data_IF_480630405368
#
_entry.id   IF_480630405368
#
_cell.length_a   1.000
_cell.length_b   1.000
_cell.length_c   1.000
_cell.angle_alpha   90.00
_cell.angle_beta   90.00
_cell.angle_gamma   90.00
#
_symmetry.space_group_name_H-M   'P 1'
#
loop_
_entity.id
_entity.type
_entity.pdbx_description
1 polymer ?
#
# COMPACT_ATOMS: atom_id res chain seq x y z
N UNK A 1 19.38 -2.42 -20.99
CA UNK A 1 17.81 -2.58 -21.12
C UNK A 1 17.74 -3.65 -20.25
N UNK A 2 18.19 -4.66 -20.14
CA UNK A 2 17.90 -5.34 -20.04
C UNK A 2 17.54 -5.46 -17.67
N UNK A 3 18.43 -5.16 -17.46
CA UNK A 3 18.43 -4.82 -16.07
C UNK A 3 17.18 -3.86 -15.63
N UNK A 4 17.06 -2.94 -16.43
CA UNK A 4 15.53 -2.15 -16.38
C UNK A 4 14.49 -2.93 -16.56
N UNK A 5 14.42 -3.79 -17.57
CA UNK A 5 13.13 -4.61 -17.48
C UNK A 5 13.34 -5.33 -16.19
N UNK A 6 14.76 -6.03 -15.51
CA UNK A 6 14.25 -7.07 -14.59
C UNK A 6 13.85 -6.28 -13.60
N UNK A 7 13.91 -5.22 -13.30
CA UNK A 7 13.86 -3.63 -12.09
C UNK A 7 12.09 -3.74 -12.50
N UNK A 8 11.64 -3.11 -13.39
CA UNK A 8 10.63 -2.99 -14.03
C UNK A 8 9.21 -4.29 -13.48
N UNK A 9 9.99 -5.89 -13.37
CA UNK A 9 9.09 -6.34 -13.52
C UNK A 9 9.19 -6.98 -12.05
N UNK A 10 10.14 -6.89 -11.60
CA UNK A 10 10.48 -7.24 -10.06
C UNK A 10 10.27 -6.46 -8.94
N UNK A 11 10.22 -5.40 -9.21
CA UNK A 11 9.75 -4.23 -8.07
C UNK A 11 8.40 -4.17 -7.90
N UNK A 12 7.38 -4.24 -8.64
CA UNK A 12 5.89 -4.27 -8.67
C UNK A 12 5.44 -5.11 -8.32
N UNK A 13 6.27 -6.59 -8.86
CA UNK A 13 6.15 -7.83 -8.19
C UNK A 13 5.96 -8.26 -6.86
N UNK A 14 7.44 -7.69 -6.24
CA UNK A 14 7.63 -7.96 -4.66
C UNK A 14 6.37 -7.16 -4.28
N UNK A 15 6.23 -5.82 -4.59
CA UNK A 15 5.01 -4.88 -3.75
C UNK A 15 3.84 -5.91 -4.02
N UNK A 16 3.63 -6.37 -5.17
CA UNK A 16 2.27 -7.19 -5.18
C UNK A 16 2.69 -8.55 -4.00
N UNK A 17 3.41 -9.15 -4.35
CA UNK A 17 3.48 -10.06 -2.97
C UNK A 17 3.26 -9.92 -1.48
N UNK A 18 3.66 -8.69 -1.15
CA UNK A 18 3.59 -7.78 -0.11
C UNK A 18 2.59 -7.82 0.39
N UNK A 19 1.68 -6.99 -0.37
CA UNK A 19 0.35 -6.77 -0.43
C UNK A 19 -0.90 -7.87 -0.28
N UNK A 20 -0.40 -8.47 -1.02
CA UNK A 20 -1.06 -9.71 -1.41
C UNK A 20 -1.18 -10.66 0.68
N UNK A 21 0.40 -10.50 1.00
CA UNK A 21 0.25 -11.65 1.70
C UNK A 21 0.20 -10.78 3.37
N UNK A 22 -0.02 -9.42 3.30
CA UNK A 22 -0.75 -8.63 4.41
C UNK A 22 -2.54 -8.93 4.34
N UNK A 23 -3.38 -8.90 3.35
CA UNK A 23 -4.31 -8.64 3.22
C UNK A 23 -4.83 -10.28 3.63
N UNK A 24 -4.20 -11.75 3.13
CA UNK A 24 -4.43 -12.77 2.70
C UNK A 24 -3.69 -13.80 3.84
N UNK A 25 -2.19 -13.66 4.09
CA UNK A 25 -1.77 -14.66 5.43
C UNK A 25 -2.07 -13.70 6.68
N UNK A 26 -1.14 -12.65 6.70
CA UNK A 26 -0.79 -11.80 7.81
C UNK A 26 -2.35 -11.60 8.96
N UNK A 27 -3.12 -10.91 8.13
CA UNK A 27 -4.06 -10.04 9.07
C UNK A 27 -5.13 -11.38 9.47
N UNK A 28 -5.84 -12.16 8.84
CA UNK A 28 -6.50 -13.54 9.17
C UNK A 28 -6.48 -13.68 10.70
N UNK A 29 -5.29 -14.51 10.33
CA UNK A 29 -4.78 -14.99 11.96
C UNK A 29 -4.65 -13.98 13.04
N UNK A 30 -3.92 -12.67 13.07
CA UNK A 30 -4.18 -11.55 13.63
C UNK A 30 -5.76 -11.28 14.18
N UNK A 31 -6.76 -11.43 13.06
CA UNK A 31 -7.89 -10.70 13.30
C UNK A 31 -8.93 -11.89 14.48
N UNK A 32 -8.51 -13.26 14.36
CA UNK A 32 -9.09 -14.28 14.61
C UNK A 32 -8.85 -14.56 15.96
N UNK A 33 -7.17 -14.30 16.53
CA UNK A 33 -6.92 -14.56 17.66
C UNK A 33 -6.21 -13.48 18.40
N UNK A 34 -6.14 -12.33 17.83
CA UNK A 34 -5.50 -11.60 18.95
C UNK A 34 -6.71 -10.65 19.68
N UNK A 35 -6.28 -10.27 20.93
CA UNK A 35 -7.07 -9.52 22.09
C UNK A 35 -6.78 -8.04 21.04
N UNK A 36 -7.96 -6.87 22.21
CA UNK A 36 -8.04 -5.57 20.84
C UNK A 36 -6.56 -5.08 21.14
N UNK A 37 -5.76 -5.09 22.73
CA UNK A 37 -4.47 -3.96 22.41
C UNK A 37 -3.44 -5.04 21.91
N UNK A 38 -3.43 -6.45 21.84
CA UNK A 38 -2.19 -7.01 20.85
C UNK A 38 -2.38 -6.67 19.45
N UNK A 39 -3.94 -6.96 18.93
CA UNK A 39 -4.16 -6.59 17.42
C UNK A 39 -3.64 -4.99 17.23
N UNK A 40 -4.15 -3.90 18.24
CA UNK A 40 -3.42 -2.68 17.63
C UNK A 40 -2.00 -2.47 17.95
N UNK A 41 -1.37 -3.21 19.00
CA UNK A 41 0.29 -2.81 18.20
C UNK A 41 0.63 -4.03 17.34
N UNK A 42 0.42 -5.09 16.96
CA UNK A 42 0.39 -5.86 15.46
C UNK A 42 0.37 -4.78 14.26
N UNK A 43 -0.85 -4.63 14.31
CA UNK A 43 -1.57 -4.02 13.02
C UNK A 43 -0.28 -2.24 12.86
N UNK A 44 -0.23 -1.44 14.10
CA UNK A 44 0.69 -0.41 14.01
C UNK A 44 1.73 -0.51 13.64
N UNK A 45 2.49 -1.70 14.13
CA UNK A 45 3.89 -2.06 13.85
C UNK A 45 4.09 -2.65 12.60
N UNK A 46 3.08 -3.18 11.69
CA UNK A 46 3.04 -3.75 10.60
C UNK A 46 2.73 -2.44 9.37
N UNK A 47 1.76 -1.08 9.86
CA UNK A 47 1.54 -0.61 9.22
C UNK A 47 2.95 0.69 9.26
N UNK A 48 3.22 1.01 9.96
CA UNK A 48 4.97 1.87 10.93
C UNK A 48 5.97 1.13 9.65
N UNK A 49 5.55 -0.03 9.72
CA UNK A 49 7.27 -1.06 8.37
C UNK A 49 6.95 -0.76 6.93
N UNK A 50 5.84 -0.54 6.79
CA UNK A 50 5.19 -0.75 5.43
C UNK A 50 6.16 0.24 4.56
N UNK A 51 5.94 2.05 4.87
CA UNK A 51 7.05 2.76 4.02
C UNK A 51 8.40 2.70 3.70
N UNK A 52 8.94 2.08 4.82
CA UNK A 52 10.14 1.75 4.71
C UNK A 52 10.87 0.82 3.13
N UNK A 53 9.74 0.12 2.83
CA UNK A 53 9.36 -0.78 1.83
C UNK A 53 9.40 -0.86 0.80
N UNK A 54 8.00 -0.52 0.61
CA UNK A 54 6.91 0.63 -0.44
C UNK A 54 7.65 1.08 -1.31
N UNK A 55 7.74 2.53 -0.44
CA UNK A 55 8.02 3.67 -1.48
C UNK A 55 9.56 3.30 -2.46
N UNK A 56 10.49 2.88 -2.16
CA UNK A 56 11.45 1.93 -3.08
C UNK A 56 10.78 1.07 -3.78
N UNK A 57 10.01 0.43 -4.06
CA UNK A 57 9.78 -0.63 -4.77
C UNK A 57 8.97 0.03 -5.89
N UNK A 58 7.57 0.86 -5.19
CA UNK A 58 6.67 1.54 -6.19
C UNK A 58 7.66 2.78 -6.76
N UNK A 59 8.55 3.65 -6.21
CA UNK A 59 9.62 4.47 -7.29
C UNK A 59 10.12 3.77 -7.97
N UNK A 60 10.91 2.51 -8.45
CA UNK A 60 11.75 1.99 -8.78
C UNK A 60 10.80 0.92 -10.17
N UNK A 61 9.63 0.67 -9.51
CA UNK A 61 9.24 0.33 -10.31
C UNK A 61 8.67 1.11 -11.41
N UNK A 62 8.23 2.07 -10.94
CA UNK A 62 7.33 3.35 -11.84
C UNK A 62 8.46 3.73 -12.64
N UNK A 63 9.37 4.14 -12.10
CA UNK A 63 10.74 4.64 -13.07
C UNK A 63 11.18 4.06 -13.93
N UNK A 64 11.27 2.71 -13.49
CA UNK A 64 11.95 1.81 -14.53
C UNK A 64 11.08 1.80 -15.79
N UNK A 65 9.83 1.37 -15.51
CA UNK A 65 8.39 1.25 -16.44
C UNK A 65 8.75 2.53 -17.47
N UNK A 66 8.60 3.72 -16.85
CA UNK A 66 8.58 5.19 -17.53
C UNK A 66 9.79 5.13 -18.01
N UNK A 67 10.89 5.18 -17.74
CA UNK A 67 12.17 5.01 -18.55
C UNK A 67 12.09 3.79 -20.29
N UNK A 68 11.49 2.94 -19.67
CA UNK A 68 11.39 1.78 -21.03
C UNK A 68 10.22 2.63 -21.71
N UNK A 69 9.32 2.71 -21.35
CA UNK A 69 8.48 3.93 -22.15
C UNK A 69 9.08 4.64 -23.15
N UNK A 70 9.54 5.71 -22.35
CA UNK A 70 10.32 6.63 -22.99
C UNK A 70 11.36 6.14 -24.62
N UNK A 71 12.41 5.43 -23.95
CA UNK A 71 13.12 4.40 -24.66
C UNK A 71 12.53 3.33 -25.88
N UNK A 72 11.51 3.03 -26.02
CA UNK A 72 10.73 2.66 -26.69
C UNK A 72 9.80 3.16 -27.64
N UNK A 73 9.86 4.25 -27.48
CA UNK A 73 8.74 5.46 -28.43
C UNK A 73 8.49 5.42 -29.77
N UNK A 74 10.13 4.69 -30.40
CA UNK A 74 10.05 4.74 -31.71
C UNK A 74 9.52 3.77 -32.33
N UNK A 75 9.39 2.74 -31.64
CA UNK A 75 8.55 1.39 -32.08
C UNK A 75 7.44 1.18 -32.66
N UNK A 76 7.38 0.61 -33.79
CA UNK A 76 5.48 1.06 -34.82
C UNK A 76 4.98 -0.36 -33.56
N UNK A 77 5.51 -1.08 -32.74
CA UNK A 77 4.62 -2.23 -31.39
C UNK A 77 4.15 -1.15 -30.43
N UNK A 78 3.09 -1.76 -29.74
CA UNK A 78 2.46 -0.92 -28.60
C UNK A 78 2.79 -1.37 -27.46
N UNK A 79 4.48 -1.89 -27.51
CA UNK A 79 5.21 -1.95 -26.54
C UNK A 79 5.35 -0.80 -25.70
N UNK A 80 5.90 0.51 -26.13
CA UNK A 80 5.74 1.54 -25.41
C UNK A 80 4.25 2.36 -24.29
N UNK A 81 3.13 1.61 -25.27
CA UNK A 81 2.42 2.30 -24.36
C UNK A 81 1.81 1.24 -22.91
N UNK A 82 2.31 -0.39 -23.72
CA UNK A 82 2.40 -0.86 -22.07
C UNK A 82 3.07 -0.66 -21.19
N UNK A 83 4.12 -0.40 -21.59
CA UNK A 83 5.04 0.32 -20.45
C UNK A 83 4.77 1.72 -19.88
N UNK A 84 4.50 2.50 -20.12
CA UNK A 84 3.20 3.69 -20.30
C UNK A 84 2.16 3.16 -18.74
N UNK A 85 1.44 2.40 -19.48
CA UNK A 85 0.39 1.80 -18.43
C UNK A 85 1.24 1.28 -17.54
N UNK A 86 1.87 0.21 -17.48
CA UNK A 86 2.13 -0.38 -16.24
C UNK A 86 2.92 0.68 -15.27
N UNK A 87 3.70 1.56 -15.61
CA UNK A 87 3.86 2.85 -14.92
C UNK A 87 2.95 3.64 -14.33
N UNK A 88 1.26 4.13 -15.12
CA UNK A 88 0.73 4.70 -14.32
C UNK A 88 -0.27 3.87 -13.38
N UNK A 89 -0.27 2.64 -13.59
CA UNK A 89 -1.12 1.51 -13.02
C UNK A 89 -0.10 1.44 -11.57
N UNK A 90 1.08 1.67 -11.69
CA UNK A 90 2.37 1.46 -10.43
C UNK A 90 1.93 2.67 -9.78
N UNK A 91 2.29 3.79 -10.12
CA UNK A 91 2.01 5.51 -9.47
C UNK A 91 0.86 5.59 -8.98
N UNK A 92 -0.17 4.77 -9.51
CA UNK A 92 -1.69 5.49 -9.09
C UNK A 92 -1.85 5.15 -7.38
N UNK A 93 -0.62 3.85 -6.70
CA UNK A 93 -0.45 3.71 -5.55
C UNK A 93 -0.67 4.60 -4.63
N UNK A 94 0.38 5.35 -5.27
CA UNK A 94 0.68 6.83 -4.04
C UNK A 94 -0.94 7.62 -3.97
N UNK A 95 -0.96 8.36 -4.84
CA UNK A 95 -2.55 8.95 -4.71
C UNK A 95 -3.76 7.75 -4.10
N UNK A 96 -3.73 7.02 -4.31
CA UNK A 96 -4.76 5.80 -3.58
C UNK A 96 -4.34 5.78 -2.06
N UNK A 97 -3.04 5.48 -1.58
CA UNK A 97 -2.93 5.24 -0.62
C UNK A 97 -3.02 7.49 0.50
N UNK A 98 -2.55 8.01 -0.18
CA UNK A 98 -2.21 9.58 0.33
C UNK A 98 -3.78 10.02 0.56
N UNK A 99 -4.85 9.96 -0.53
CA UNK A 99 -6.17 10.38 -0.89
C UNK A 99 -7.03 10.03 -0.46
N UNK A 100 -7.05 8.37 -0.16
CA UNK A 100 -7.99 7.14 0.20
C UNK A 100 -7.70 7.22 1.23
N UNK A 101 -6.87 5.76 1.56
CA UNK A 101 -6.45 5.43 2.60
C UNK A 101 -5.93 5.67 3.74
N UNK A 102 -5.44 6.79 3.63
CA UNK A 102 -4.57 7.55 4.82
C UNK A 102 -5.46 8.35 5.43
N UNK A 103 -6.05 9.05 4.99
CA UNK A 103 -7.17 10.01 5.78
C UNK A 103 -8.76 8.97 6.13
N UNK A 104 -8.49 8.19 5.74
CA UNK A 104 -9.78 7.09 5.67
C UNK A 104 -9.83 5.77 6.58
N UNK A 105 -9.14 4.55 6.15
CA UNK A 105 -8.93 3.18 7.26
C UNK A 105 -7.61 3.02 8.32
N UNK A 106 -6.55 3.81 7.58
CA UNK A 106 -5.27 3.60 8.38
C UNK A 106 -5.19 5.15 8.91
N UNK A 107 -5.93 6.01 9.32
CA UNK A 107 -5.73 7.32 9.92
C UNK A 107 -6.88 6.79 11.03
N UNK A 108 -8.05 6.48 10.77
CA UNK A 108 -8.99 5.26 11.47
C UNK A 108 -8.46 4.16 12.54
N UNK A 109 -7.93 3.66 12.01
CA UNK A 109 -6.37 2.62 12.58
C UNK A 109 -5.88 3.30 13.56
N UNK A 110 -5.24 4.50 13.24
CA UNK A 110 -4.33 4.81 14.26
C UNK A 110 -4.83 5.74 15.46
N UNK A 111 -6.02 6.08 15.10
CA UNK A 111 -6.77 7.01 16.01
C UNK A 111 -7.27 6.27 16.94
N UNK A 112 -7.98 4.43 16.57
CA UNK A 112 -8.06 3.60 17.52
C UNK A 112 -6.76 2.88 18.18
N UNK A 113 -5.85 3.26 17.57
CA UNK A 113 -4.72 2.40 18.15
C UNK A 113 -4.58 3.21 19.52
N UNK A 114 -4.33 4.69 19.31
CA UNK A 114 -4.10 5.40 20.55
C UNK A 114 -5.03 5.81 21.48
N UNK A 115 -6.77 5.41 21.11
CA UNK A 115 -7.64 5.13 22.12
C UNK A 115 -7.53 4.08 22.85
N UNK A 116 -6.70 2.77 22.29
CA UNK A 116 -6.81 1.23 23.09
C UNK A 116 -5.34 1.27 23.69
N UNK A 117 -4.27 2.48 23.78
CA UNK A 117 -3.20 1.85 23.97
C UNK A 117 -2.98 3.33 24.98
N UNK A 118 -3.77 4.13 25.27
CA UNK A 118 -3.54 5.48 26.58
C UNK A 118 -2.39 4.81 27.01
N UNK A 119 -1.78 5.81 27.15
CA UNK A 119 -0.12 6.00 28.31
C UNK A 119 0.52 4.84 27.94
N UNK A 120 0.57 4.01 26.51
CA UNK A 120 1.45 3.60 25.72
C UNK A 120 1.85 4.08 24.61
N UNK A 121 1.19 4.76 23.86
CA UNK A 121 0.47 5.55 22.46
C UNK A 121 -0.13 6.41 22.50
N UNK A 122 1.11 7.68 21.69
CA UNK A 122 0.31 8.90 21.15
C UNK A 122 1.12 9.54 20.33
N UNK A 123 -0.13 10.17 18.83
CA UNK A 123 0.02 10.76 18.29
C UNK A 123 0.89 11.89 17.82
N UNK A 124 1.94 12.10 17.24
CA UNK A 124 2.81 13.03 17.37
C UNK A 124 2.24 14.32 17.07
N UNK A 125 0.59 14.82 17.12
CA UNK A 125 0.37 15.81 16.83
C UNK A 125 -0.94 15.67 15.03
N UNK A 126 -0.95 16.53 14.47
CA UNK A 126 -1.70 16.33 13.12
C UNK A 126 -0.90 16.59 11.96
N UNK A 127 -0.99 15.55 10.69
CA UNK A 127 0.15 15.89 9.51
C UNK A 127 0.31 14.81 8.77
N UNK A 128 1.50 14.61 8.00
CA UNK A 128 1.79 13.07 7.37
C UNK A 128 2.65 12.84 7.87
N UNK A 129 2.91 11.13 8.47
CA UNK A 129 3.53 10.55 9.13
C UNK A 129 2.67 9.44 10.02
N UNK A 130 3.60 7.75 9.81
CA UNK A 130 2.73 6.73 10.42
C UNK A 130 2.56 7.27 12.01
N UNK A 131 3.05 8.36 12.63
CA UNK A 131 3.01 8.67 14.06
C UNK A 131 2.10 9.79 14.17
N UNK A 132 2.07 10.51 12.79
CA UNK A 132 0.72 11.45 13.30
C UNK A 132 -0.77 11.25 12.96
N UNK A 133 -1.46 11.87 13.40
CA UNK A 133 -3.38 11.90 13.06
C UNK A 133 -3.30 12.84 11.72
N UNK A 134 -3.74 12.14 10.98
CA UNK A 134 -4.32 11.61 9.36
C UNK A 134 -5.93 11.64 9.23
N UNK A 135 -6.31 11.12 10.24
CA UNK A 135 -8.23 10.89 10.30
C UNK A 135 -8.86 12.02 9.76
N UNK A 136 -10.11 11.88 8.69
CA UNK A 136 -11.12 12.67 8.71
C UNK A 136 -11.87 12.78 10.10
N UNK A 137 -12.27 13.94 10.37
CA UNK A 137 -13.52 13.60 11.63
C UNK A 137 -14.36 12.22 11.48
N UNK A 138 -15.18 12.14 10.37
CA UNK A 138 -15.99 11.44 9.95
C UNK A 138 -15.33 9.81 10.22
N UNK A 139 -14.19 9.78 10.06
CA UNK A 139 -13.24 8.44 10.56
C UNK A 139 -13.31 8.23 11.25
N UNK A 140 -12.66 9.19 12.51
CA UNK A 140 -12.71 9.44 13.74
C UNK A 140 -13.63 9.09 14.59
N UNK A 141 -15.15 9.59 13.63
CA UNK A 141 -16.47 9.47 14.86
C UNK A 141 -16.61 7.92 14.32
N UNK A 142 -16.06 7.22 13.63
CA UNK A 142 -16.32 6.16 13.00
C UNK A 142 -15.71 4.80 13.64
N UNK A 143 -14.29 5.37 13.91
CA UNK A 143 -13.50 4.31 14.83
C UNK A 143 -13.88 4.55 15.99
N UNK A 144 -14.21 5.33 16.67
CA UNK A 144 -14.97 5.26 18.06
C UNK A 144 -16.25 4.38 18.32
N UNK A 145 -17.08 4.10 17.13
CA UNK A 145 -18.20 3.28 17.57
C UNK A 145 -17.74 1.35 17.18
N UNK A 146 -16.59 1.43 16.58
CA UNK A 146 -15.83 0.36 15.54
C UNK A 146 -14.74 -0.38 16.87
N UNK A 147 -14.49 -2.07 16.96
CA UNK A 147 -13.57 -2.50 17.17
C UNK A 147 -12.33 -2.62 16.32
N UNK A 148 -10.82 -2.91 17.33
CA UNK A 148 -10.02 -2.51 16.30
C UNK A 148 -10.02 -3.79 15.15
N UNK A 149 -10.66 -4.71 15.16
CA UNK A 149 -10.83 -6.11 14.31
C UNK A 149 -11.61 -5.79 13.54
N UNK A 150 -12.81 -4.77 13.51
CA UNK A 150 -13.55 -4.31 12.35
C UNK A 150 -12.46 -3.15 11.43
N UNK A 151 -11.37 -2.56 11.98
CA UNK A 151 -10.91 -1.28 11.40
C UNK A 151 -9.67 -2.36 10.53
N UNK A 152 -9.23 -3.20 11.00
CA UNK A 152 -7.87 -4.17 10.95
C UNK A 152 -8.47 -4.85 9.51
N UNK A 153 -9.75 -5.18 9.59
CA UNK A 153 -10.62 -6.21 8.09
C UNK A 153 -10.64 -5.48 7.04
N UNK A 154 -11.24 -3.99 7.41
CA UNK A 154 -11.31 -2.83 6.43
C UNK A 154 -10.09 -2.83 5.70
N UNK A 155 -9.37 -2.47 7.19
CA UNK A 155 -7.86 -1.84 6.14
C UNK A 155 -7.47 -3.07 5.15
N UNK A 156 -7.02 -4.55 5.29
CA UNK A 156 -6.90 -5.27 4.65
C UNK A 156 -7.45 -5.61 3.22
N UNK A 157 -9.10 -5.34 3.33
CA UNK A 157 -10.19 -5.79 2.17
C UNK A 157 -9.29 -4.20 1.22
N UNK A 158 -8.84 -3.28 2.04
CA UNK A 158 -8.58 -1.78 1.15
C UNK A 158 -7.37 -2.18 0.48
N UNK A 159 -6.35 -2.68 1.24
CA UNK A 159 -4.95 -2.55 1.13
C UNK A 159 -4.98 -4.14 0.05
N UNK A 160 -5.69 -4.59 -0.41
CA UNK A 160 -6.29 -5.90 -1.13
C UNK A 160 -6.06 -5.57 -2.40
N UNK A 161 -6.72 -4.22 -2.89
CA UNK A 161 -6.48 -3.31 -4.40
C UNK A 161 -5.34 -3.01 -4.56
N UNK A 162 -4.52 -2.82 -3.88
CA UNK A 162 -2.58 -3.30 -4.42
C UNK A 162 -2.27 -3.73 -4.92
N UNK A 163 -2.54 -5.06 -4.33
CA UNK A 163 -1.85 -6.16 -4.73
C UNK A 163 -2.72 -6.47 -6.29
N UNK A 164 -3.69 -5.76 -6.90
CA UNK A 164 -4.41 -6.18 -7.65
C UNK A 164 -4.00 -5.23 -8.99
N UNK A 165 -3.97 -3.91 -8.84
CA UNK A 165 -3.42 -2.97 -9.17
C UNK A 165 -1.87 -3.19 -9.93
N UNK A 166 -1.01 -3.94 -8.71
CA UNK A 166 0.37 -3.81 -9.17
C UNK A 166 0.32 -5.26 -9.44
N UNK A 167 -0.09 -6.56 -9.20
CA UNK A 167 0.08 -7.57 -10.19
C UNK A 167 -0.42 -7.36 -11.62
N UNK A 168 -1.43 -6.85 -11.80
CA UNK A 168 -1.69 -6.19 -12.96
C UNK A 168 -0.75 -5.07 -13.98
N UNK A 169 -0.39 -4.87 -13.27
CA UNK A 169 1.03 -3.72 -13.84
C UNK A 169 2.39 -4.42 -13.71
N UNK A 170 2.24 -5.90 -12.82
CA UNK A 170 3.72 -6.38 -13.48
C UNK A 170 3.55 -7.41 -14.41
N UNK A 171 1.63 -7.70 -14.97
CA UNK A 171 1.29 -8.69 -16.38
C UNK A 171 1.36 -7.75 -18.09
N UNK A 172 0.96 -6.39 -17.52
CA UNK A 172 1.76 -5.27 -18.35
C UNK A 172 3.19 -5.59 -18.92
N UNK A 173 3.81 -5.18 -17.86
CA UNK A 173 5.29 -4.81 -17.93
C UNK A 173 5.82 -6.22 -18.63
N UNK A 174 5.48 -7.05 -18.26
CA UNK A 174 6.14 -8.75 -18.61
C UNK A 174 5.75 -8.46 -20.28
N UNK A 175 4.10 -8.56 -20.62
CA UNK A 175 4.23 -8.38 -21.76
C UNK A 175 4.65 -7.35 -22.64
N UNK A 176 5.06 -6.25 -22.24
CA UNK A 176 5.89 -5.42 -23.25
C UNK A 176 7.47 -6.01 -23.32
N UNK A 177 7.74 -6.89 -22.28
CA UNK A 177 9.49 -7.57 -22.41
C UNK A 177 9.58 -8.62 -23.28
N UNK A 178 8.69 -9.48 -23.33
CA UNK A 178 8.62 -10.75 -24.89
C UNK A 178 8.13 -10.03 -25.69
#
# INVERSE_FOLDING_TARGET
>A
VSVLQAIALVAPSLYTGLTFTYSHVAIPPMTTHAPPKLLAKQWLQAYQFGPAFVAPLILLGTSSNALLAYMTNDSKSHTSHLYAVASTLTASIIPYTALYMEPGVNGAGKWKVQELLRGEFELKGVGQGTDKDTARASWKSWAEKVDMKTIVELWARTNAWRYVITGTATLVSATATV
#
